data_IF_660029803559
#
_entry.id   IF_660029803559
#
_cell.length_a   1.000
_cell.length_b   1.000
_cell.length_c   1.000
_cell.angle_alpha   90.00
_cell.angle_beta   90.00
_cell.angle_gamma   90.00
#
_symmetry.space_group_name_H-M   'P 1'
#
loop_
_entity.id
_entity.type
_entity.pdbx_description
1 polymer ?
#
# COMPACT_ATOMS: atom_id res chain seq x y z
N UNK A 1 39.90 33.48 -10.76
CA UNK A 1 39.46 33.17 -9.42
C UNK A 1 37.72 33.16 -9.23
N UNK A 2 36.59 33.03 -9.98
CA UNK A 2 35.19 32.48 -9.52
C UNK A 2 34.82 32.37 -8.21
N UNK A 3 34.31 33.69 -7.28
CA UNK A 3 33.92 33.71 -5.95
C UNK A 3 32.37 32.21 -5.64
N UNK A 4 32.78 31.66 -5.20
CA UNK A 4 31.22 31.17 -5.19
C UNK A 4 30.51 31.81 -3.99
N UNK A 5 29.65 32.36 -5.07
CA UNK A 5 28.57 33.33 -3.85
C UNK A 5 27.18 32.22 -3.31
N UNK A 6 27.37 31.48 -2.78
CA UNK A 6 26.24 31.16 -2.52
C UNK A 6 25.10 31.72 -1.97
N UNK A 7 23.61 31.76 -2.52
CA UNK A 7 22.62 32.48 -1.99
C UNK A 7 22.21 32.49 -0.43
N UNK A 8 21.67 33.66 -0.31
CA UNK A 8 21.30 33.80 1.25
C UNK A 8 20.08 33.19 1.42
N UNK A 9 19.58 32.29 0.74
CA UNK A 9 18.36 31.39 1.08
C UNK A 9 18.48 30.49 1.98
N UNK A 10 17.85 30.19 2.81
CA UNK A 10 17.46 29.08 3.82
C UNK A 10 16.44 28.20 3.38
N UNK A 11 16.75 27.45 3.39
CA UNK A 11 15.35 25.62 2.75
C UNK A 11 15.87 25.40 4.37
N UNK A 12 14.31 25.35 5.09
CA UNK A 12 14.02 24.26 6.12
C UNK A 12 13.17 23.41 5.59
N UNK A 13 13.19 21.73 6.40
CA UNK A 13 12.93 20.61 5.75
C UNK A 13 12.19 20.43 6.74
N UNK A 14 11.15 19.12 6.85
CA UNK A 14 10.45 18.47 7.86
C UNK A 14 11.37 17.18 8.44
N UNK A 15 12.71 17.01 7.52
CA UNK A 15 13.69 15.74 7.59
C UNK A 15 13.95 15.89 8.94
N UNK A 16 14.16 14.88 9.79
CA UNK A 16 14.80 14.04 10.76
C UNK A 16 15.85 13.50 10.51
N UNK A 17 17.37 14.05 10.98
CA UNK A 17 18.25 13.46 10.62
C UNK A 17 18.87 12.00 11.41
N UNK A 18 18.18 12.02 12.40
CA UNK A 18 18.28 10.63 13.14
C UNK A 18 17.06 9.69 12.55
N UNK A 19 15.86 9.80 12.65
CA UNK A 19 15.19 9.15 11.24
C UNK A 19 15.50 8.61 9.89
N UNK A 20 15.82 9.69 9.31
CA UNK A 20 16.49 9.83 7.96
C UNK A 20 17.50 8.46 7.87
N UNK A 21 18.95 8.57 9.04
CA UNK A 21 19.68 8.07 9.29
C UNK A 21 19.59 6.20 9.40
N UNK A 22 18.32 5.95 10.42
CA UNK A 22 17.58 5.06 10.61
C UNK A 22 17.15 4.47 9.78
N UNK A 23 16.25 5.29 8.68
CA UNK A 23 15.72 4.65 7.07
C UNK A 23 16.16 3.91 6.59
N UNK A 24 17.99 4.83 6.09
CA UNK A 24 18.84 3.98 5.30
C UNK A 24 19.58 3.15 5.90
N UNK A 25 19.29 2.81 7.02
CA UNK A 25 20.16 2.06 7.55
C UNK A 25 19.26 0.63 7.72
N UNK A 26 18.02 0.73 7.75
CA UNK A 26 16.80 -0.44 7.65
C UNK A 26 17.11 -0.87 6.39
N UNK A 27 16.52 -0.04 5.48
CA UNK A 27 16.60 -0.23 3.93
C UNK A 27 18.09 -1.04 3.49
N UNK A 28 18.97 -0.51 3.46
CA UNK A 28 20.63 -1.29 3.32
C UNK A 28 20.74 -2.71 4.39
N UNK A 29 20.13 -2.67 5.40
CA UNK A 29 20.72 -3.31 6.39
C UNK A 29 19.31 -5.00 5.80
N UNK A 30 18.17 -4.47 5.35
CA UNK A 30 16.98 -5.43 5.04
C UNK A 30 17.36 -6.18 3.43
N UNK A 31 17.98 -5.24 2.72
CA UNK A 31 18.93 -5.59 1.17
C UNK A 31 19.92 -6.84 1.22
N UNK A 32 20.96 -5.88 2.67
CA UNK A 32 21.70 -7.33 2.66
C UNK A 32 21.61 -8.57 3.96
N UNK A 33 20.16 -8.73 4.42
CA UNK A 33 19.63 -9.79 4.64
C UNK A 33 19.19 -10.97 3.71
N UNK A 34 18.27 -10.32 2.68
CA UNK A 34 17.63 -10.76 1.75
C UNK A 34 19.35 -11.70 0.52
N UNK A 35 19.68 -10.82 0.41
CA UNK A 35 20.93 -10.72 -0.01
C UNK A 35 20.88 -11.30 -2.08
N UNK A 36 19.90 -10.61 -2.40
CA UNK A 36 19.64 -11.07 -3.78
C UNK A 36 20.08 -9.81 -4.22
N UNK A 37 20.40 -10.38 -5.47
CA UNK A 37 21.77 -8.92 -6.29
C UNK A 37 20.48 -8.03 -6.94
N UNK A 38 21.18 -6.80 -6.77
CA UNK A 38 20.19 -5.50 -7.61
C UNK A 38 19.03 -5.12 -7.03
N UNK A 39 18.49 -5.95 -6.15
CA UNK A 39 16.91 -5.85 -5.31
C UNK A 39 17.05 -4.30 -5.06
N UNK A 40 15.95 -4.10 -5.17
CA UNK A 40 15.55 -2.17 -4.55
C UNK A 40 14.55 -2.57 -3.82
N UNK A 41 14.85 -1.36 -2.71
CA UNK A 41 14.34 -0.86 -1.77
C UNK A 41 13.83 0.52 -1.90
N UNK A 42 12.59 0.83 -1.19
CA UNK A 42 12.19 2.42 -0.97
C UNK A 42 11.57 2.55 0.41
N UNK A 43 11.74 3.52 0.93
CA UNK A 43 10.94 4.08 2.30
C UNK A 43 10.75 5.51 2.72
N UNK A 44 9.49 5.43 2.83
CA UNK A 44 8.73 6.51 3.49
C UNK A 44 8.29 6.93 5.02
N UNK A 45 8.77 7.69 5.93
CA UNK A 45 8.51 7.52 7.19
C UNK A 45 7.85 9.34 6.93
N UNK A 46 6.33 9.17 7.09
CA UNK A 46 5.57 10.12 7.11
C UNK A 46 5.05 10.19 8.85
N UNK A 47 5.09 11.81 9.54
CA UNK A 47 4.09 12.11 10.66
C UNK A 47 2.47 11.93 10.34
N UNK A 48 1.95 11.04 11.04
CA UNK A 48 0.92 10.87 10.90
C UNK A 48 -0.32 11.93 11.12
N UNK A 49 -0.08 13.13 12.12
CA UNK A 49 -0.76 14.20 12.95
C UNK A 49 -0.61 15.36 11.77
N UNK A 50 0.89 14.93 10.76
CA UNK A 50 1.14 16.94 10.12
C UNK A 50 1.07 16.41 8.87
N UNK A 51 1.48 15.21 8.14
CA UNK A 51 1.54 14.66 6.74
C UNK A 51 3.07 14.71 6.57
N UNK A 52 3.71 15.39 7.43
CA UNK A 52 5.06 15.60 7.15
C UNK A 52 5.77 14.75 6.96
N UNK A 53 7.13 14.65 6.02
CA UNK A 53 7.89 13.54 5.77
C UNK A 53 9.01 13.37 6.23
N UNK A 54 9.53 12.91 7.11
CA UNK A 54 10.06 12.70 8.50
C UNK A 54 11.67 12.20 7.68
N UNK A 55 11.54 11.22 6.88
CA UNK A 55 12.63 10.50 5.95
C UNK A 55 12.15 9.61 4.37
N UNK A 56 12.95 9.73 3.79
CA UNK A 56 12.61 9.21 2.51
C UNK A 56 14.11 8.94 1.57
N UNK A 57 13.63 7.17 1.55
CA UNK A 57 14.66 6.73 0.61
C UNK A 57 14.31 6.21 -0.79
N UNK A 58 15.22 6.30 -1.52
CA UNK A 58 14.43 6.59 -2.72
C UNK A 58 14.98 5.40 -3.78
N UNK A 59 16.20 4.52 -3.16
CA UNK A 59 16.90 3.12 -3.52
C UNK A 59 17.60 2.34 -2.70
N UNK A 60 18.68 1.63 -3.38
CA UNK A 60 19.25 0.82 -2.66
C UNK A 60 20.54 1.65 -1.90
N UNK A 61 21.20 2.20 -3.24
CA UNK A 61 22.29 3.41 -3.68
C UNK A 61 22.02 4.56 -4.03
N UNK A 62 22.34 5.81 -3.88
CA UNK A 62 22.06 6.47 -4.25
C UNK A 62 22.92 7.15 -5.60
N UNK A 63 24.29 7.17 -4.80
CA UNK A 63 25.63 7.01 -6.18
C UNK A 63 25.62 6.12 -7.61
N UNK A 64 24.73 5.16 -7.43
CA UNK A 64 24.65 4.40 -8.40
C UNK A 64 23.41 4.43 -9.25
N UNK A 65 22.32 4.93 -8.60
CA UNK A 65 20.77 5.43 -9.18
C UNK A 65 20.48 6.70 -8.41
N UNK A 66 20.29 7.74 -8.95
CA UNK A 66 19.27 9.09 -8.46
C UNK A 66 18.28 8.87 -9.11
N UNK A 67 17.49 7.55 -9.30
CA UNK A 67 16.00 7.40 -9.57
C UNK A 67 15.24 7.37 -8.51
N UNK A 68 14.56 7.98 -7.45
CA UNK A 68 14.07 7.72 -6.44
C UNK A 68 12.49 7.32 -6.78
N UNK A 69 12.40 5.65 -6.16
CA UNK A 69 11.45 4.95 -6.70
C UNK A 69 10.07 5.17 -5.62
N UNK A 70 10.65 5.90 -4.27
CA UNK A 70 9.66 6.20 -3.57
C UNK A 70 8.46 7.16 -3.70
N UNK A 71 8.97 7.91 -4.91
CA UNK A 71 7.94 8.74 -5.55
C UNK A 71 7.78 9.10 -6.91
N UNK A 72 8.76 8.31 -7.54
CA UNK A 72 8.28 8.17 -9.05
C UNK A 72 8.32 6.52 -9.25
N UNK A 73 8.19 5.59 -8.84
CA UNK A 73 7.94 4.27 -8.84
C UNK A 73 6.17 3.91 -8.86
N UNK A 74 5.55 4.23 -9.95
CA UNK A 74 3.99 3.22 -9.97
C UNK A 74 4.21 1.41 -10.02
N UNK A 75 4.11 1.12 -8.33
CA UNK A 75 3.34 -0.11 -8.26
C UNK A 75 2.28 -0.70 -8.35
N UNK A 76 1.88 -1.98 -8.53
CA UNK A 76 0.52 -2.30 -7.75
C UNK A 76 0.51 -2.69 -6.71
N UNK A 77 -0.07 -2.03 -5.39
CA UNK A 77 -0.16 -1.93 -4.34
C UNK A 77 0.01 -3.41 -3.38
N UNK A 78 -1.22 -4.03 -4.37
CA UNK A 78 -1.27 -5.96 -3.80
C UNK A 78 -2.24 -5.38 -2.48
N UNK A 79 -2.63 -6.41 -1.56
CA UNK A 79 -2.89 -6.27 -0.69
C UNK A 79 -3.47 -5.21 0.66
N UNK A 80 -2.31 -4.67 0.36
CA UNK A 80 -2.25 -3.04 0.76
C UNK A 80 -3.30 -1.98 0.40
N UNK A 81 -3.92 -2.63 -0.83
CA UNK A 81 -5.44 -1.73 -0.78
C UNK A 81 -6.50 -2.02 -0.39
N UNK A 82 -6.56 -3.23 0.45
CA UNK A 82 -7.56 -3.79 0.94
C UNK A 82 -8.98 -2.75 2.14
N UNK A 83 -7.70 -2.23 2.98
CA UNK A 83 -8.07 -1.39 4.03
C UNK A 83 -9.44 0.06 3.19
N UNK A 84 -9.17 0.11 1.88
CA UNK A 84 -9.57 1.16 1.39
C UNK A 84 -11.16 0.46 1.02
N UNK A 85 -11.07 -0.82 0.32
CA UNK A 85 -12.08 -1.72 0.75
C UNK A 85 -13.02 -2.02 1.65
N UNK A 86 -12.57 -1.98 3.20
CA UNK A 86 -13.17 -2.26 3.98
C UNK A 86 -13.87 -1.13 4.81
N UNK A 87 -12.67 0.19 4.67
CA UNK A 87 -13.25 1.64 4.73
C UNK A 87 -14.31 1.66 4.30
N UNK A 88 -14.44 1.22 2.65
CA UNK A 88 -15.64 1.77 1.80
C UNK A 88 -16.76 1.09 2.59
N UNK A 89 -16.75 -0.47 2.74
CA UNK A 89 -17.62 -1.20 3.69
C UNK A 89 -18.07 -0.60 4.69
N UNK A 90 -17.13 -0.13 5.86
CA UNK A 90 -18.43 0.37 7.05
C UNK A 90 -18.58 1.96 6.87
N UNK A 91 -18.21 2.62 5.45
CA UNK A 91 -19.19 3.67 5.06
C UNK A 91 -20.03 3.67 4.53
N UNK A 92 -20.76 2.37 4.11
CA UNK A 92 -21.93 2.14 3.78
C UNK A 92 -23.23 1.15 4.67
N UNK A 93 -22.24 1.53 6.22
CA UNK A 93 -23.11 1.01 6.99
C UNK A 93 -23.06 -0.57 7.76
N UNK A 94 -21.77 -1.19 7.13
CA UNK A 94 -21.33 -2.65 7.57
C UNK A 94 -20.41 -1.90 9.62
N UNK A 95 -20.29 -3.31 9.48
CA UNK A 95 -19.64 -3.21 10.90
C UNK A 95 -18.66 -4.24 10.85
N UNK A 96 -17.57 -3.88 11.83
CA UNK A 96 -16.18 -4.67 11.76
C UNK A 96 -16.95 -6.67 12.36
N UNK A 97 -18.45 -6.81 12.70
CA UNK A 97 -18.88 -8.04 13.17
C UNK A 97 -19.76 -8.89 11.93
N UNK A 98 -19.50 -7.85 11.07
CA UNK A 98 -21.02 -8.15 9.79
C UNK A 98 -19.67 -9.44 9.00
N UNK A 99 -20.42 -10.58 9.20
CA UNK A 99 -20.63 -11.83 8.13
C UNK A 99 -20.25 -11.70 7.02
N UNK A 100 -19.22 -11.93 6.13
CA UNK A 100 -18.84 -12.60 5.01
C UNK A 100 -19.06 -13.99 4.63
N UNK A 101 -19.87 -14.58 3.50
CA UNK A 101 -20.24 -15.97 3.71
C UNK A 101 -20.29 -16.78 1.94
N UNK A 102 -20.32 -17.58 2.15
CA UNK A 102 -20.05 -18.45 1.05
C UNK A 102 -18.74 -17.68 -0.16
N UNK A 103 -17.39 -17.82 0.94
CA UNK A 103 -16.82 -17.33 0.85
C UNK A 103 -15.98 -18.06 -0.37
N UNK A 104 -16.03 -19.02 -0.11
CA UNK A 104 -15.09 -20.74 -1.11
C UNK A 104 -15.80 -20.42 -2.42
N UNK A 105 -17.03 -19.66 -2.96
CA UNK A 105 -17.96 -19.74 -4.37
C UNK A 105 -17.79 -18.61 -4.61
N UNK A 106 -16.89 -17.30 -4.22
CA UNK A 106 -15.96 -16.24 -4.77
C UNK A 106 -15.69 -16.32 -5.79
N UNK A 107 -16.19 -16.22 -7.58
CA UNK A 107 -15.34 -16.12 -8.64
C UNK A 107 -15.55 -15.01 -8.83
N UNK A 108 -14.40 -14.48 -9.90
CA UNK A 108 -14.28 -13.01 -9.67
C UNK A 108 -14.73 -12.56 -11.88
N UNK A 109 -15.70 -13.53 -11.95
CA UNK A 109 -16.59 -13.60 -12.87
C UNK A 109 -16.06 -13.99 -14.31
N UNK A 110 -15.82 -13.37 -15.56
CA UNK A 110 -15.11 -13.60 -16.57
C UNK A 110 -13.79 -13.93 -16.67
N UNK A 111 -12.82 -13.30 -15.81
CA UNK A 111 -11.64 -13.99 -15.51
C UNK A 111 -11.19 -15.15 -14.98
N UNK A 112 -11.57 -15.95 -15.56
CA UNK A 112 -11.53 -18.14 -15.62
C UNK A 112 -9.98 -18.26 -14.94
N UNK A 113 -8.86 -17.02 -15.31
CA UNK A 113 -7.81 -17.48 -14.76
C UNK A 113 -7.29 -16.87 -13.28
N UNK A 114 -8.74 -16.24 -12.99
CA UNK A 114 -8.19 -15.73 -11.18
C UNK A 114 -8.82 -16.10 -10.41
N UNK A 115 -8.45 -17.27 -9.50
CA UNK A 115 -9.08 -18.10 -8.79
C UNK A 115 -7.48 -17.31 -7.67
N UNK A 116 -8.51 -16.60 -6.48
CA UNK A 116 -7.43 -15.72 -5.49
C UNK A 116 -6.82 -17.09 -4.97
N UNK A 117 -6.09 -17.94 -5.00
CA UNK A 117 -5.46 -19.07 -3.75
C UNK A 117 -4.93 -18.34 -2.56
N UNK A 118 -5.62 -18.37 -1.87
CA UNK A 118 -5.68 -18.11 -0.15
C UNK A 118 -3.96 -19.01 0.17
N UNK A 119 -2.78 -17.77 0.66
CA UNK A 119 -1.62 -18.13 1.01
C UNK A 119 -2.04 -19.05 2.45
N UNK A 120 -1.87 -20.95 2.23
CA UNK A 120 -1.82 -21.50 3.07
C UNK A 120 -3.52 -21.91 3.89
N UNK A 121 -3.98 -23.25 3.28
CA UNK A 121 -5.11 -23.92 4.01
C UNK A 121 -6.46 -23.38 4.04
N UNK A 122 -7.53 -24.17 3.74
CA UNK A 122 -8.88 -24.22 3.94
C UNK A 122 -9.76 -22.82 4.53
N UNK A 123 -9.44 -21.74 4.10
CA UNK A 123 -10.14 -20.42 4.35
C UNK A 123 -11.60 -21.01 4.51
N UNK A 124 -11.79 -20.82 5.79
CA UNK A 124 -13.34 -20.47 6.39
C UNK A 124 -14.51 -19.87 5.28
N UNK A 125 -15.25 -20.58 5.19
CA UNK A 125 -16.58 -20.09 4.03
C UNK A 125 -17.53 -19.17 4.66
N UNK A 126 -17.07 -18.84 5.60
CA UNK A 126 -17.56 -17.38 6.52
C UNK A 126 -16.51 -16.52 7.41
N UNK A 127 -16.44 -15.52 7.75
CA UNK A 127 -15.70 -14.73 8.25
C UNK A 127 -16.42 -12.76 9.12
N UNK A 128 -16.16 -12.55 9.50
CA UNK A 128 -16.01 -11.47 9.86
C UNK A 128 -15.44 -10.55 9.26
N UNK A 129 -15.98 -9.33 8.89
CA UNK A 129 -15.13 -8.53 8.11
C UNK A 129 -13.87 -7.89 9.04
N UNK A 130 -13.78 -8.19 10.78
CA UNK A 130 -12.66 -7.57 11.38
C UNK A 130 -11.65 -8.71 11.20
N UNK A 131 -12.24 -10.58 11.51
CA UNK A 131 -11.35 -11.54 11.03
C UNK A 131 -10.68 -11.65 9.27
N UNK A 132 -11.51 -10.96 8.24
CA UNK A 132 -11.05 -10.80 7.05
C UNK A 132 -10.35 -10.13 6.61
N UNK A 133 -10.11 -8.86 6.91
CA UNK A 133 -8.49 -7.30 6.97
C UNK A 133 -7.77 -8.43 7.65
N UNK A 134 -7.82 -8.65 9.14
CA UNK A 134 -6.73 -9.35 9.83
C UNK A 134 -5.84 -10.05 8.96
N UNK A 135 -6.46 -11.05 8.23
CA UNK A 135 -5.74 -12.31 7.86
C UNK A 135 -5.88 -12.07 6.00
N UNK A 136 -6.25 -10.65 5.53
CA UNK A 136 -5.74 -10.21 4.59
C UNK A 136 -6.44 -11.50 3.72
N UNK A 137 -8.08 -12.20 3.54
CA UNK A 137 -8.53 -12.60 2.65
C UNK A 137 -9.30 -12.18 1.81
N UNK A 138 -8.22 -12.78 0.28
CA UNK A 138 -8.98 -12.20 -0.99
C UNK A 138 -10.02 -12.29 -1.12
N UNK A 139 -10.96 -13.69 -1.17
CA UNK A 139 -12.16 -14.10 -1.13
C UNK A 139 -12.94 -12.77 -0.34
N UNK A 140 -12.87 -12.45 0.73
CA UNK A 140 -13.45 -11.64 1.40
C UNK A 140 -13.24 -10.61 1.10
N UNK A 141 -12.38 -9.74 0.82
CA UNK A 141 -12.09 -8.27 0.06
C UNK A 141 -12.84 -8.57 -1.58
N UNK A 142 -12.97 -9.30 -2.45
CA UNK A 142 -13.54 -9.43 -3.23
C UNK A 142 -15.10 -9.60 -2.98
N UNK A 143 -15.55 -10.42 -2.43
CA UNK A 143 -16.75 -10.46 -1.75
C UNK A 143 -17.58 -9.28 -1.28
N UNK A 144 -16.56 -8.84 -0.68
CA UNK A 144 -17.03 -7.05 -0.12
C UNK A 144 -17.21 -5.82 -0.98
N UNK A 145 -16.62 -6.00 -2.23
CA UNK A 145 -16.54 -5.22 -2.98
C UNK A 145 -17.19 -5.71 -3.83
N UNK A 146 -17.84 -6.63 -4.46
CA UNK A 146 -19.33 -7.19 -5.10
C UNK A 146 -20.23 -6.56 -4.41
N UNK A 147 -20.31 -6.92 -3.29
CA UNK A 147 -21.32 -6.45 -2.27
C UNK A 147 -22.05 -4.64 -2.20
N UNK A 148 -20.41 -3.74 -2.28
CA UNK A 148 -20.36 -2.62 -2.15
C UNK A 148 -20.44 -1.81 -3.09
N UNK A 149 -20.79 -2.92 -4.33
CA UNK A 149 -19.70 -1.72 -5.69
C UNK A 149 -18.17 -1.51 -5.47
N UNK A 150 -17.34 -1.46 -7.14
CA UNK A 150 -16.27 -0.80 -6.87
C UNK A 150 -16.47 1.03 -6.96
N UNK A 151 -17.58 1.21 -7.17
CA UNK A 151 -17.65 3.01 -6.99
C UNK A 151 -17.57 3.60 -5.48
N UNK A 152 -18.11 2.51 -4.86
CA UNK A 152 -18.51 3.09 -3.60
C UNK A 152 -16.48 2.89 -3.02
N UNK A 153 -15.86 1.53 -3.56
CA UNK A 153 -14.06 1.93 -3.36
C UNK A 153 -13.21 2.88 -4.08
N UNK A 154 -13.84 3.49 -5.07
CA UNK A 154 -12.94 4.51 -5.66
C UNK A 154 -13.10 5.23 -5.05
N UNK A 155 -14.66 5.79 -4.49
CA UNK A 155 -15.21 7.09 -3.82
C UNK A 155 -14.25 7.62 -2.32
N UNK A 156 -13.71 6.43 -1.59
CA UNK A 156 -13.14 6.07 -0.68
C UNK A 156 -11.33 6.50 -0.94
N UNK A 157 -10.69 5.50 -1.87
CA UNK A 157 -9.70 5.91 -2.47
C UNK A 157 -9.51 7.59 -3.24
N UNK A 158 -10.31 7.97 -3.73
CA UNK A 158 -10.14 9.69 -4.51
C UNK A 158 -10.52 10.45 -3.57
N UNK A 159 -10.93 10.26 -2.20
CA UNK A 159 -11.13 11.09 -1.08
C UNK A 159 -9.59 11.36 -0.16
N UNK A 160 -9.20 10.13 -0.31
CA UNK A 160 -7.84 9.66 0.20
C UNK A 160 -6.38 9.81 -0.73
N UNK A 161 -6.61 10.89 -1.56
CA UNK A 161 -5.58 11.67 -2.74
C UNK A 161 -5.07 10.38 -3.87
N UNK A 162 -5.77 8.96 -4.06
CA UNK A 162 -5.51 7.69 -4.56
C UNK A 162 -6.43 8.13 -5.82
N UNK A 163 -5.43 8.37 -6.83
CA UNK A 163 -6.16 9.09 -8.32
C UNK A 163 -6.25 8.25 -9.28
N UNK A 164 -6.94 8.12 -10.56
CA UNK A 164 -6.70 7.40 -11.89
C UNK A 164 -6.85 5.73 -11.61
N UNK A 165 -7.11 5.79 -10.66
CA UNK A 165 -7.45 3.71 -10.05
C UNK A 165 -8.52 3.22 -11.54
N UNK A 166 -7.84 2.19 -11.77
CA UNK A 166 -8.98 1.42 -12.67
C UNK A 166 -10.27 0.39 -12.07
N UNK A 167 -11.42 0.77 -12.64
CA UNK A 167 -12.77 0.18 -12.23
C UNK A 167 -12.50 -1.54 -12.22
N UNK A 168 -12.09 -2.09 -11.56
CA UNK A 168 -11.73 -3.78 -11.88
C UNK A 168 -12.04 -4.59 -10.57
N UNK A 169 -12.52 -5.23 -10.12
CA UNK A 169 -12.36 -6.57 -9.49
C UNK A 169 -11.04 -6.49 -8.52
N UNK A 170 -9.71 -6.82 -9.97
CA UNK A 170 -8.64 -6.92 -9.21
C UNK A 170 -8.11 -5.94 -8.11
N UNK A 171 -8.67 -4.64 -8.25
CA UNK A 171 -7.81 -3.53 -7.52
C UNK A 171 -7.71 -3.64 -6.23
N UNK A 172 -8.96 -4.83 -5.45
CA UNK A 172 -8.82 -5.04 -3.69
C UNK A 172 -7.47 -6.37 -3.81
N UNK A 173 -6.57 -6.75 -4.62
CA UNK A 173 -5.46 -7.85 -4.56
C UNK A 173 -4.96 -7.56 -4.53
#
# INVERSE_FOLDING_TARGET
MGGDHPPDWQVRTTILPEVQAAAEQAVAGGLRRLGIPDLQAALVAIDPATGDILALVGGRDFNASTYNRAVRSRRQPGSAFKPFVYAAGLERGLSPVTVLSNLSSISAGTYQEWAPRNAEGDAPDSETLREALLESNNQAAVALQQRIGSGSVLKVAEALGLHDLPNVPSLAL
#
